data_IF_675397289378
#
_entry.id   IF_675397289378
#
_cell.length_a   1.000
_cell.length_b   1.000
_cell.length_c   1.000
_cell.angle_alpha   90.00
_cell.angle_beta   90.00
_cell.angle_gamma   90.00
#
_symmetry.space_group_name_H-M   'P 1'
#
loop_
_entity.id
_entity.type
_entity.pdbx_description
1 polymer ?
#
# COMPACT_ATOMS: atom_id res chain seq x y z
N UNK A 1 -0.51 -14.28 18.09
CA UNK A 1 -1.17 -13.33 17.54
C UNK A 1 -1.41 -12.37 18.85
N UNK A 2 -0.97 -10.69 18.86
CA UNK A 2 -2.24 -10.44 18.17
C UNK A 2 -0.85 -9.38 17.61
N UNK A 3 -1.28 -9.28 15.85
CA UNK A 3 -0.82 -8.20 14.61
C UNK A 3 -1.56 -7.38 15.05
N UNK A 4 -1.52 -5.99 15.21
CA UNK A 4 -2.12 -4.71 14.85
C UNK A 4 -3.26 -4.79 15.55
N UNK A 5 -3.90 -4.00 16.31
CA UNK A 5 -5.12 -4.14 17.12
C UNK A 5 -5.66 -2.95 16.18
N UNK A 6 -5.63 -3.08 14.76
CA UNK A 6 -6.37 -2.21 13.51
C UNK A 6 -5.51 -0.39 13.99
N UNK A 7 -4.19 -0.29 15.20
CA UNK A 7 -3.37 1.07 14.57
C UNK A 7 -2.66 1.15 12.98
N UNK A 8 -2.47 -0.11 12.85
CA UNK A 8 -1.90 -0.09 11.47
C UNK A 8 -3.24 0.49 10.27
N UNK A 9 -3.87 -0.03 10.26
CA UNK A 9 -5.32 0.34 9.89
C UNK A 9 -5.52 2.09 9.52
N UNK A 10 -6.00 2.21 10.33
CA UNK A 10 -6.39 3.34 11.11
C UNK A 10 -5.42 4.71 10.78
N UNK A 11 -3.81 4.35 11.15
CA UNK A 11 -3.05 5.21 10.46
C UNK A 11 -3.08 5.35 9.05
N UNK A 12 -3.22 4.19 8.39
CA UNK A 12 -3.02 3.88 6.75
C UNK A 12 -4.30 4.94 6.49
N UNK A 13 -5.33 4.87 7.37
CA UNK A 13 -6.66 5.57 6.22
C UNK A 13 -6.37 7.09 6.57
N UNK A 14 -5.90 7.73 7.99
CA UNK A 14 -5.86 8.65 7.71
C UNK A 14 -4.34 9.33 6.82
N UNK A 15 -3.71 8.59 6.94
CA UNK A 15 -2.32 9.07 5.11
C UNK A 15 -3.11 9.49 4.07
N UNK A 16 -3.75 8.48 4.08
CA UNK A 16 -4.92 8.41 2.40
C UNK A 16 -5.65 9.38 2.57
N UNK A 17 -6.87 9.93 3.70
CA UNK A 17 -7.83 10.92 4.08
C UNK A 17 -6.79 12.18 3.42
N UNK A 18 -5.71 12.08 4.10
CA UNK A 18 -5.04 13.75 4.16
C UNK A 18 -4.39 13.72 2.53
N UNK A 19 -4.09 12.94 2.35
CA UNK A 19 -3.61 12.76 0.69
C UNK A 19 -4.32 13.16 -0.24
N UNK A 20 -5.43 12.18 0.01
CA UNK A 20 -6.83 13.16 -1.01
C UNK A 20 -7.31 14.23 -1.17
N UNK A 21 -6.73 15.31 0.49
CA UNK A 21 -7.38 16.59 0.78
C UNK A 21 -6.24 17.43 -0.25
N UNK A 22 -4.98 16.70 -0.76
CA UNK A 22 -4.10 17.52 -1.53
C UNK A 22 -4.12 17.40 -2.58
N UNK A 23 -4.75 18.17 -3.43
CA UNK A 23 -5.10 18.24 -5.46
C UNK A 23 -3.50 17.58 -5.83
N UNK A 24 -2.47 18.18 -5.30
CA UNK A 24 -1.05 18.18 -5.69
C UNK A 24 -0.58 16.42 -5.55
N UNK A 25 -1.02 15.45 -5.05
CA UNK A 25 -0.89 14.25 -4.77
C UNK A 25 -1.86 13.57 -5.56
N UNK A 26 -1.01 13.09 -6.38
CA UNK A 26 -1.70 11.80 -7.37
C UNK A 26 -1.92 10.85 -7.32
N UNK A 27 -1.19 9.82 -6.49
CA UNK A 27 -0.53 8.68 -5.94
C UNK A 27 -0.27 8.62 -4.68
N UNK A 28 -0.27 7.10 -3.53
CA UNK A 28 0.37 6.74 -3.27
C UNK A 28 1.26 5.53 -3.50
N UNK A 29 2.55 5.24 -3.44
CA UNK A 29 3.55 4.50 -3.53
C UNK A 29 3.69 3.82 -2.61
N UNK A 30 3.43 2.12 -2.33
CA UNK A 30 4.45 1.95 -0.94
C UNK A 30 5.13 0.32 -1.54
N UNK A 31 6.08 0.09 -0.99
CA UNK A 31 7.42 -0.79 -1.35
C UNK A 31 6.74 -2.34 0.17
N UNK A 32 6.36 -3.22 -0.27
CA UNK A 32 5.84 -4.05 0.81
C UNK A 32 6.70 -5.32 0.24
N UNK A 33 6.38 -6.61 1.34
CA UNK A 33 6.48 -7.94 1.28
C UNK A 33 5.00 -8.84 0.34
N UNK A 34 4.77 -9.65 0.03
CA UNK A 34 3.91 -10.34 -0.58
C UNK A 34 2.97 -10.94 0.72
N UNK A 35 3.69 -11.45 2.29
CA UNK A 35 2.94 -11.56 3.40
C UNK A 35 1.88 -10.72 3.54
N UNK A 36 2.55 -9.09 3.28
CA UNK A 36 1.27 -7.90 3.50
C UNK A 36 0.29 -7.26 2.63
N UNK A 37 0.65 -7.63 1.30
CA UNK A 37 -0.01 -7.69 0.00
C UNK A 37 -1.78 -7.42 0.01
N UNK A 38 -2.03 -8.54 0.75
CA UNK A 38 -3.50 -8.62 1.10
C UNK A 38 -4.08 -7.31 1.52
N UNK A 39 -2.94 -6.94 2.81
CA UNK A 39 -3.88 -5.71 3.52
C UNK A 39 -3.63 -4.83 3.21
N UNK A 40 -2.75 -4.15 2.07
CA UNK A 40 -3.07 -3.25 1.53
C UNK A 40 -3.76 -3.21 -0.02
N UNK A 41 -4.38 -4.23 -0.79
CA UNK A 41 -5.34 -4.58 -1.25
C UNK A 41 -6.73 -4.40 -0.99
N UNK A 42 -7.11 -5.06 0.43
CA UNK A 42 -7.98 -3.80 1.05
C UNK A 42 -8.65 -3.17 0.99
N UNK A 43 -7.36 -1.79 0.86
CA UNK A 43 -7.41 -1.10 1.44
C UNK A 43 -7.40 0.53 -0.26
N UNK A 44 -7.43 -0.64 -1.10
CA UNK A 44 -7.86 -0.09 -2.61
C UNK A 44 -6.29 0.29 -3.02
N UNK A 45 -5.37 -0.27 -3.09
CA UNK A 45 -3.52 -0.40 -3.73
C UNK A 45 -3.77 -1.45 -4.32
N UNK A 46 -2.97 -1.28 -5.63
CA UNK A 46 -3.27 -2.50 -6.61
C UNK A 46 -1.26 -2.46 -6.87
N UNK A 47 -1.22 -4.08 -6.81
CA UNK A 47 -0.04 -4.48 -6.60
C UNK A 47 0.94 -3.97 -8.64
N UNK A 48 1.52 -3.12 -8.93
CA UNK A 48 2.28 -2.86 -9.96
C UNK A 48 3.41 -4.01 -10.29
N UNK A 49 4.41 -4.62 -9.70
CA UNK A 49 5.74 -5.03 -9.69
C UNK A 49 5.79 -6.30 -8.23
N UNK A 50 6.22 -7.45 -8.79
CA UNK A 50 6.95 -8.16 -8.16
C UNK A 50 7.93 -8.49 -7.82
N UNK A 51 9.26 -8.87 -7.30
CA UNK A 51 10.39 -9.20 -7.45
C UNK A 51 10.40 -10.55 -6.30
N UNK A 52 10.49 -11.46 -7.16
CA UNK A 52 10.97 -12.34 -6.31
C UNK A 52 12.06 -12.31 -5.56
N UNK A 53 12.25 -12.92 -4.62
CA UNK A 53 13.33 -12.84 -3.41
C UNK A 53 13.61 -11.42 -3.26
N UNK A 54 13.44 -10.02 -3.71
CA UNK A 54 13.99 -9.19 -3.37
C UNK A 54 13.88 -8.22 -2.30
N UNK A 55 13.49 -9.23 -1.04
CA UNK A 55 14.11 -8.37 0.15
C UNK A 55 14.61 -9.76 1.26
N UNK A 56 14.43 -10.70 0.78
CA UNK A 56 15.07 -11.94 1.36
C UNK A 56 14.71 -13.17 0.63
N UNK A 57 15.28 -14.37 0.84
CA UNK A 57 14.88 -15.59 0.32
C UNK A 57 13.43 -16.14 0.72
N UNK A 58 12.46 -16.35 0.11
CA UNK A 58 10.99 -16.25 0.44
C UNK A 58 10.21 -15.06 0.90
N UNK A 59 11.37 -14.41 1.03
CA UNK A 59 10.51 -12.96 1.06
C UNK A 59 10.47 -11.94 -0.46
N UNK A 60 9.77 -11.93 -0.93
CA UNK A 60 9.29 -11.16 -2.57
C UNK A 60 8.90 -9.72 -2.06
N UNK A 61 9.58 -9.17 -2.76
CA UNK A 61 8.58 -7.68 -2.44
C UNK A 61 8.33 -7.51 -3.66
N UNK A 62 7.13 -6.67 -3.51
CA UNK A 62 6.23 -5.95 -4.00
C UNK A 62 5.55 -4.60 -4.04
N UNK A 63 5.60 -4.31 -5.29
CA UNK A 63 5.85 -3.17 -5.28
C UNK A 63 4.13 -2.39 -5.21
N UNK A 64 3.37 -1.34 -4.89
CA UNK A 64 1.63 -1.21 -4.94
C UNK A 64 1.49 -0.17 -4.87
N UNK A 65 0.29 0.80 -5.76
CA UNK A 65 0.19 2.05 -5.61
C UNK A 65 -1.66 2.13 -5.56
N UNK A 66 -1.52 3.13 -5.00
CA UNK A 66 -3.27 3.61 -4.66
C UNK A 66 -3.27 4.90 -5.31
N UNK A 67 -3.98 5.04 -6.65
CA UNK A 67 -3.91 6.39 -7.22
C UNK A 67 -5.39 7.09 -6.36
N UNK A 68 -4.87 8.53 -6.55
CA UNK A 68 -6.20 9.04 -5.85
C UNK A 68 -6.73 10.24 -6.89
N UNK A 69 -6.36 10.43 -7.99
CA UNK A 69 -6.73 11.37 -9.03
C UNK A 69 -7.39 10.30 -10.18
N UNK A 70 -8.54 10.44 -10.06
CA UNK A 70 -9.23 9.94 -11.35
C UNK A 70 -8.80 10.17 -12.54
N UNK A 71 -8.31 10.89 -12.81
CA UNK A 71 -7.05 11.45 -14.09
C UNK A 71 -5.90 10.74 -14.70
N UNK A 72 -5.21 9.90 -13.16
CA UNK A 72 -4.25 8.93 -13.15
C UNK A 72 -4.41 7.75 -12.90
N UNK A 73 -5.80 7.25 -13.12
CA UNK A 73 -6.16 5.60 -12.61
C UNK A 73 -6.51 4.81 -14.18
#
# INVERSE_FOLDING_TARGET
GRRGEGLGRLLLEERIRRARQDPAVERIVIHTSHRTRGFFEHMGFRAVGVEEDGIAPGLHAVDMVLPLNPRCA
#
